data_IF_617061434149
#
_entry.id   IF_617061434149
#
_cell.length_a   1.000
_cell.length_b   1.000
_cell.length_c   1.000
_cell.angle_alpha   90.00
_cell.angle_beta   90.00
_cell.angle_gamma   90.00
#
_symmetry.space_group_name_H-M   'P 1'
#
loop_
_entity.id
_entity.type
_entity.pdbx_description
1 polymer ?
#
# COMPACT_ATOMS: atom_id res chain seq x y z
N UNK A 1 -8.93 20.81 -176.33
CA UNK A 1 -7.85 22.01 -175.58
C UNK A 1 -8.56 22.51 -174.22
N UNK A 2 -10.23 22.80 -174.38
CA UNK A 2 -10.60 23.24 -173.22
C UNK A 2 -11.36 22.43 -172.20
N UNK A 3 -12.50 21.23 -172.89
CA UNK A 3 -12.81 19.64 -172.15
C UNK A 3 -11.92 19.29 -171.45
N UNK A 4 -10.53 19.27 -171.83
CA UNK A 4 -9.70 18.46 -171.52
C UNK A 4 -9.28 18.99 -170.09
N UNK A 5 -8.58 20.24 -170.12
CA UNK A 5 -8.68 21.32 -168.59
C UNK A 5 -9.49 21.15 -167.57
N UNK A 6 -10.67 21.17 -168.31
CA UNK A 6 -11.82 20.89 -167.15
C UNK A 6 -11.99 19.56 -166.38
N UNK A 7 -11.96 18.58 -167.16
CA UNK A 7 -11.71 17.08 -167.26
C UNK A 7 -10.57 17.04 -166.20
N UNK A 8 -9.63 17.29 -166.39
CA UNK A 8 -8.29 17.57 -165.20
C UNK A 8 -8.83 18.26 -164.19
N UNK A 9 -9.67 19.40 -164.05
CA UNK A 9 -9.96 20.06 -162.62
C UNK A 9 -11.05 19.09 -162.01
N UNK A 10 -11.68 18.62 -162.81
CA UNK A 10 -12.82 17.76 -162.13
C UNK A 10 -12.27 16.73 -161.61
N UNK A 11 -11.41 16.10 -162.40
CA UNK A 11 -10.61 14.88 -161.28
C UNK A 11 -9.77 15.73 -160.17
N UNK A 12 -9.17 16.46 -160.39
CA UNK A 12 -8.73 17.04 -159.29
C UNK A 12 -8.85 17.22 -158.17
N UNK A 13 -10.50 18.04 -158.78
CA UNK A 13 -11.44 18.32 -157.62
C UNK A 13 -11.78 17.12 -157.05
N UNK A 14 -12.56 16.26 -157.70
CA UNK A 14 -12.56 14.60 -156.63
C UNK A 14 -11.45 13.82 -155.95
N UNK A 15 -10.09 13.85 -156.76
CA UNK A 15 -9.16 13.84 -155.37
C UNK A 15 -8.76 14.54 -154.37
N UNK A 16 -9.05 16.13 -154.67
CA UNK A 16 -9.03 16.54 -153.22
C UNK A 16 -10.17 16.64 -152.59
N UNK A 17 -11.63 15.97 -153.01
CA UNK A 17 -12.76 16.09 -152.02
C UNK A 17 -12.09 14.71 -151.20
N UNK A 18 -12.14 13.58 -152.04
CA UNK A 18 -11.76 12.46 -151.42
C UNK A 18 -10.40 12.00 -150.41
N UNK A 19 -9.46 13.25 -150.62
CA UNK A 19 -8.65 13.37 -149.97
C UNK A 19 -8.53 14.26 -148.42
N UNK A 20 -9.90 15.17 -148.42
CA UNK A 20 -10.61 15.75 -147.50
C UNK A 20 -11.10 15.01 -146.87
N UNK A 21 -11.91 14.31 -147.26
CA UNK A 21 -13.07 13.30 -146.80
C UNK A 21 -12.17 12.63 -145.98
N UNK A 22 -10.89 11.80 -146.72
CA UNK A 22 -10.31 10.78 -145.98
C UNK A 22 -9.99 11.01 -144.51
N UNK A 23 -9.17 12.89 -144.60
CA UNK A 23 -8.74 13.76 -143.44
C UNK A 23 -9.41 13.77 -142.34
N UNK A 24 -10.94 14.28 -142.50
CA UNK A 24 -12.00 14.15 -141.57
C UNK A 24 -12.27 13.02 -140.72
N UNK A 25 -12.49 11.63 -142.08
CA UNK A 25 -12.66 10.61 -141.25
C UNK A 25 -11.74 10.24 -140.21
N UNK A 26 -10.28 10.41 -140.41
CA UNK A 26 -9.16 9.72 -139.79
C UNK A 26 -9.20 11.08 -138.30
N UNK A 27 -9.51 12.61 -138.42
CA UNK A 27 -9.65 13.29 -137.67
C UNK A 27 -10.52 13.04 -136.81
N UNK A 28 -12.06 12.53 -137.02
CA UNK A 28 -13.31 11.88 -136.52
C UNK A 28 -12.40 10.95 -135.62
N UNK A 29 -11.81 10.06 -135.58
CA UNK A 29 -11.53 8.97 -135.77
C UNK A 29 -10.34 8.85 -134.19
N UNK A 30 -9.52 10.18 -134.52
CA UNK A 30 -8.62 10.29 -133.44
C UNK A 30 -9.44 10.88 -132.48
N UNK A 31 -10.30 11.82 -132.17
CA UNK A 31 -11.12 12.72 -131.71
C UNK A 31 -12.00 11.48 -130.87
N UNK A 32 -12.75 10.26 -131.53
CA UNK A 32 -13.49 9.24 -130.85
C UNK A 32 -12.18 7.96 -130.09
N UNK A 33 -11.18 8.37 -130.29
CA UNK A 33 -10.30 7.51 -129.54
C UNK A 33 -9.56 8.19 -128.64
N UNK A 34 -9.02 9.65 -128.81
CA UNK A 34 -8.88 10.51 -127.15
C UNK A 34 -10.71 10.67 -126.22
N UNK A 35 -11.49 10.99 -126.90
CA UNK A 35 -13.01 10.46 -125.93
C UNK A 35 -12.95 9.15 -125.02
N UNK A 36 -12.52 8.00 -125.76
CA UNK A 36 -12.89 6.98 -125.27
C UNK A 36 -11.59 6.61 -124.07
N UNK A 37 -10.72 7.18 -124.47
CA UNK A 37 -9.21 6.86 -123.38
C UNK A 37 -9.57 7.88 -122.75
N UNK A 38 -10.35 9.08 -122.94
CA UNK A 38 -10.51 10.27 -121.52
C UNK A 38 -11.58 9.30 -120.36
N UNK A 39 -12.81 8.56 -121.10
CA UNK A 39 -13.47 8.05 -120.35
C UNK A 39 -13.06 6.98 -119.38
N UNK A 40 -12.09 6.33 -120.29
CA UNK A 40 -11.96 5.15 -119.56
C UNK A 40 -10.82 5.31 -118.17
N UNK A 41 -10.46 6.67 -118.70
CA UNK A 41 -9.03 7.17 -117.51
C UNK A 41 -10.31 7.70 -116.04
N UNK A 42 -11.19 8.51 -116.39
CA UNK A 42 -12.15 8.75 -115.94
C UNK A 42 -12.62 7.92 -114.49
N UNK A 43 -12.80 6.79 -115.54
CA UNK A 43 -13.47 5.34 -114.61
C UNK A 43 -12.44 5.12 -114.00
N UNK A 44 -11.04 4.82 -114.57
CA UNK A 44 -9.74 4.20 -113.51
C UNK A 44 -9.64 5.25 -112.17
N UNK A 45 -9.43 6.26 -112.72
CA UNK A 45 -9.42 7.30 -111.57
C UNK A 45 -10.28 7.30 -110.32
N UNK A 46 -11.74 7.23 -110.95
CA UNK A 46 -12.75 7.24 -110.19
C UNK A 46 -13.24 5.73 -109.10
N UNK A 47 -12.55 4.50 -109.53
CA UNK A 47 -12.40 3.89 -108.95
C UNK A 47 -10.82 3.60 -107.80
N UNK A 48 -10.02 4.33 -107.85
CA UNK A 48 -8.87 4.72 -106.98
C UNK A 48 -9.49 5.81 -106.12
N UNK A 49 -10.07 6.56 -106.43
CA UNK A 49 -10.48 7.72 -105.19
C UNK A 49 -11.54 6.73 -104.70
N UNK A 50 -12.53 6.12 -104.84
CA UNK A 50 -13.27 4.83 -104.09
C UNK A 50 -12.59 4.00 -103.72
N UNK A 51 -11.18 3.78 -103.54
CA UNK A 51 -10.28 3.28 -102.85
C UNK A 51 -10.06 3.64 -101.93
N UNK A 52 -9.43 4.91 -102.26
CA UNK A 52 -9.12 5.81 -100.57
C UNK A 52 -10.10 6.25 -99.98
N UNK A 53 -10.97 6.56 -100.49
CA UNK A 53 -12.05 6.73 -99.92
C UNK A 53 -12.13 6.10 -98.58
N UNK A 54 -12.68 4.67 -99.06
CA UNK A 54 -13.01 3.08 -98.23
C UNK A 54 -11.94 3.36 -97.28
N UNK A 55 -10.27 4.13 -97.60
CA UNK A 55 -9.25 3.31 -96.72
C UNK A 55 -9.54 4.32 -95.83
N UNK A 56 -9.96 5.64 -95.84
CA UNK A 56 -9.66 6.52 -95.05
C UNK A 56 -10.60 6.37 -94.33
N UNK A 57 -12.23 6.33 -94.57
CA UNK A 57 -13.65 5.66 -93.74
C UNK A 57 -12.88 4.89 -92.75
N UNK A 58 -12.18 3.27 -92.83
CA UNK A 58 -11.20 2.97 -92.39
C UNK A 58 -10.57 2.77 -91.31
N UNK A 59 -9.19 3.55 -91.75
CA UNK A 59 -8.64 4.66 -90.66
C UNK A 59 -8.96 5.49 -89.41
N UNK A 60 -9.89 6.58 -89.99
CA UNK A 60 -11.13 7.10 -89.20
C UNK A 60 -11.36 6.65 -88.07
N UNK A 61 -12.41 5.20 -88.86
CA UNK A 61 -12.74 4.31 -87.74
C UNK A 61 -11.93 3.33 -86.53
N UNK A 62 -10.33 3.48 -87.12
CA UNK A 62 -9.47 2.76 -86.14
C UNK A 62 -8.90 4.04 -85.17
N UNK A 63 -8.86 5.00 -85.89
CA UNK A 63 -8.46 5.94 -85.23
C UNK A 63 -9.47 6.60 -83.69
N UNK A 64 -10.50 6.62 -84.00
CA UNK A 64 -11.49 7.10 -83.12
C UNK A 64 -11.66 5.84 -81.69
N UNK A 65 -11.65 4.39 -82.37
CA UNK A 65 -11.74 3.55 -80.90
C UNK A 65 -10.17 3.55 -80.29
N UNK A 66 -8.92 3.79 -80.89
CA UNK A 66 -8.09 4.08 -80.21
C UNK A 66 -8.17 4.91 -79.49
N UNK A 67 -8.81 6.43 -79.17
CA UNK A 67 -9.51 7.89 -78.79
C UNK A 67 -10.12 7.16 -77.59
N UNK A 68 -11.33 5.58 -77.97
CA UNK A 68 -11.98 5.20 -76.56
C UNK A 68 -10.95 4.38 -75.97
N UNK A 69 -10.26 4.04 -76.43
CA UNK A 69 -8.93 2.80 -75.71
C UNK A 69 -8.44 3.98 -74.74
N UNK A 70 -7.88 4.94 -75.74
CA UNK A 70 -7.17 5.79 -74.63
C UNK A 70 -7.79 6.29 -73.29
N UNK A 71 -8.86 7.12 -73.70
CA UNK A 71 -9.69 7.48 -72.18
C UNK A 71 -10.28 6.53 -71.44
N UNK A 72 -10.41 5.26 -71.65
CA UNK A 72 -10.86 4.65 -70.68
C UNK A 72 -9.24 3.97 -70.15
N UNK A 73 -8.17 4.07 -70.58
CA UNK A 73 -6.80 3.81 -69.63
C UNK A 73 -6.61 5.14 -69.34
N UNK A 74 -6.96 6.24 -69.53
CA UNK A 74 -6.61 7.36 -68.90
C UNK A 74 -7.88 7.50 -67.16
N UNK A 75 -8.68 7.44 -67.57
CA UNK A 75 -9.80 7.25 -65.96
C UNK A 75 -9.37 6.01 -65.82
N UNK A 76 -8.89 4.50 -65.61
CA UNK A 76 -8.36 3.49 -65.24
C UNK A 76 -6.93 4.49 -64.25
N UNK A 77 -6.27 5.05 -64.74
CA UNK A 77 -4.71 5.26 -64.47
C UNK A 77 -4.88 6.23 -63.43
N UNK A 78 -5.75 7.03 -63.14
CA UNK A 78 -6.12 8.02 -62.59
C UNK A 78 -6.78 7.35 -61.66
N UNK A 79 -7.56 6.52 -61.51
CA UNK A 79 -8.39 5.69 -60.53
C UNK A 79 -7.35 4.81 -59.51
N UNK A 80 -6.62 4.33 -60.18
CA UNK A 80 -4.93 3.88 -59.74
C UNK A 80 -4.36 4.87 -59.26
N UNK A 81 -4.30 6.05 -59.38
CA UNK A 81 -3.23 6.59 -58.87
C UNK A 81 -3.99 7.45 -56.95
N UNK A 82 -4.91 7.93 -57.46
CA UNK A 82 -6.27 7.55 -56.34
C UNK A 82 -6.06 6.54 -55.43
N UNK A 83 -6.08 5.56 -56.04
CA UNK A 83 -6.42 4.38 -54.63
C UNK A 83 -4.40 4.45 -54.10
N UNK A 84 -3.25 4.82 -55.16
CA UNK A 84 -2.18 4.55 -54.41
C UNK A 84 -1.84 5.59 -53.31
N UNK A 85 -2.19 6.86 -53.74
CA UNK A 85 -2.23 7.82 -52.80
C UNK A 85 -2.95 7.49 -51.33
N UNK A 86 -4.13 7.33 -51.50
CA UNK A 86 -5.01 6.65 -50.37
C UNK A 86 -4.60 5.59 -49.47
N UNK A 87 -3.75 4.55 -49.72
CA UNK A 87 -2.76 3.50 -49.41
C UNK A 87 -1.78 4.20 -49.17
N UNK A 88 -0.74 5.05 -49.16
CA UNK A 88 0.06 6.06 -49.30
C UNK A 88 -0.21 6.72 -47.55
N UNK A 89 -1.63 7.89 -47.54
CA UNK A 89 -1.79 8.46 -46.41
C UNK A 89 -2.17 7.55 -45.14
N UNK A 90 -2.98 6.04 -45.80
CA UNK A 90 -3.85 5.53 -44.76
C UNK A 90 -2.03 4.83 -43.87
N UNK A 91 -0.51 4.36 -44.96
CA UNK A 91 -0.13 3.45 -44.20
C UNK A 91 0.75 5.33 -43.15
N UNK A 92 1.06 6.34 -43.72
CA UNK A 92 1.57 7.56 -42.90
C UNK A 92 0.68 7.74 -41.74
N UNK A 93 -0.49 7.27 -41.31
CA UNK A 93 -1.51 7.61 -40.41
C UNK A 93 -0.89 6.61 -39.33
N UNK A 94 -1.02 4.97 -40.05
CA UNK A 94 -0.76 3.53 -39.22
C UNK A 94 0.75 3.94 -38.55
N UNK A 95 1.66 4.53 -39.49
CA UNK A 95 3.18 4.66 -38.82
C UNK A 95 3.09 5.69 -37.87
N UNK A 96 2.46 6.59 -37.99
CA UNK A 96 2.43 7.81 -37.16
C UNK A 96 1.74 7.25 -35.63
N UNK A 97 0.55 6.57 -35.45
CA UNK A 97 0.02 5.93 -34.24
C UNK A 97 0.81 5.15 -33.98
N UNK A 98 1.77 4.14 -34.39
CA UNK A 98 2.38 3.23 -33.89
C UNK A 98 3.61 3.46 -33.49
N UNK A 99 4.07 4.95 -33.87
CA UNK A 99 5.44 5.89 -33.47
C UNK A 99 4.47 6.22 -32.09
N UNK A 100 3.52 6.13 -31.60
CA UNK A 100 2.29 7.34 -30.49
C UNK A 100 2.60 6.20 -29.52
N UNK A 101 1.97 5.24 -29.80
CA UNK A 101 2.07 3.88 -29.22
C UNK A 101 3.47 3.36 -28.58
N UNK A 102 4.23 3.43 -29.47
CA UNK A 102 5.65 3.19 -29.25
C UNK A 102 6.41 3.82 -28.06
N UNK A 103 5.89 5.27 -28.02
CA UNK A 103 6.21 6.57 -27.15
C UNK A 103 5.79 6.47 -25.66
N UNK A 104 4.29 6.12 -25.96
CA UNK A 104 3.57 5.82 -24.71
C UNK A 104 4.34 4.64 -23.92
N UNK A 105 4.59 3.30 -24.58
CA UNK A 105 4.97 2.38 -23.85
C UNK A 105 6.63 2.49 -23.49
N UNK A 106 7.14 3.39 -24.23
CA UNK A 106 8.43 3.82 -23.72
C UNK A 106 8.17 4.86 -22.38
N UNK A 107 7.14 5.41 -22.73
CA UNK A 107 6.97 6.54 -20.98
C UNK A 107 6.52 5.53 -19.74
N UNK A 108 6.22 4.15 -20.15
CA UNK A 108 5.31 3.77 -18.94
C UNK A 108 6.34 2.67 -18.48
N UNK A 109 7.37 2.31 -19.85
CA UNK A 109 8.61 1.43 -19.09
C UNK A 109 9.31 2.44 -18.26
N UNK A 110 9.70 3.45 -18.43
CA UNK A 110 10.59 4.57 -17.73
C UNK A 110 10.03 4.92 -16.37
N UNK A 111 8.67 5.00 -15.83
CA UNK A 111 7.87 5.09 -14.85
C UNK A 111 8.23 4.07 -14.07
N UNK A 112 7.65 2.69 -15.08
CA UNK A 112 7.94 1.68 -13.74
C UNK A 112 9.48 1.30 -13.21
N UNK A 113 10.37 1.65 -13.95
CA UNK A 113 11.90 1.68 -13.87
C UNK A 113 11.99 2.68 -12.68
N UNK A 114 11.82 3.73 -13.04
CA UNK A 114 11.74 4.57 -11.45
C UNK A 114 10.85 3.72 -10.23
N UNK A 115 9.74 3.55 -10.60
CA UNK A 115 9.21 3.30 -9.39
C UNK A 115 9.91 1.80 -8.48
N UNK A 116 10.44 1.01 -9.67
CA UNK A 116 11.43 -0.04 -8.87
C UNK A 116 12.83 0.40 -8.50
N UNK A 117 13.26 1.17 -9.01
CA UNK A 117 14.26 1.99 -8.17
C UNK A 117 14.12 2.39 -6.59
N UNK A 118 12.70 3.21 -6.80
CA UNK A 118 12.17 3.62 -5.21
C UNK A 118 12.10 2.58 -4.59
N UNK A 119 11.45 1.52 -4.67
CA UNK A 119 10.71 0.19 -3.69
C UNK A 119 12.13 -0.04 -3.22
N UNK A 120 13.40 -0.37 -4.47
CA UNK A 120 14.26 -0.85 -3.79
C UNK A 120 15.59 -0.72 -2.35
N UNK A 121 15.28 1.17 -2.66
CA UNK A 121 15.93 1.99 -2.03
C UNK A 121 15.12 2.28 -0.37
N UNK A 122 13.77 2.19 -0.60
CA UNK A 122 13.14 1.59 0.57
C UNK A 122 13.19 0.51 1.25
N UNK A 123 13.11 -0.62 0.38
CA UNK A 123 13.69 -1.83 1.24
C UNK A 123 14.76 -1.97 1.64
N UNK A 124 15.93 -1.37 0.99
CA UNK A 124 17.17 -1.32 1.84
C UNK A 124 16.76 -0.31 3.29
N UNK A 125 15.76 0.75 3.04
CA UNK A 125 16.19 1.79 4.20
C UNK A 125 15.09 0.43 5.58
N UNK A 126 14.13 -0.05 5.11
CA UNK A 126 13.32 -0.92 6.12
C UNK A 126 14.65 -1.76 6.77
N UNK A 127 15.02 -2.83 5.87
CA UNK A 127 16.35 -3.80 6.15
C UNK A 127 16.77 -3.15 7.20
N UNK A 128 17.53 -1.83 7.10
CA UNK A 128 18.30 -0.74 8.14
C UNK A 128 17.66 -0.95 9.37
N UNK A 129 15.96 -0.60 9.04
CA UNK A 129 15.65 0.18 10.52
C UNK A 129 15.12 -1.69 11.75
N UNK A 130 14.58 -2.83 10.67
CA UNK A 130 14.58 -3.82 11.18
C UNK A 130 16.06 -4.43 11.82
N UNK A 131 17.07 -4.25 11.50
CA UNK A 131 18.14 -4.70 12.21
C UNK A 131 18.23 -3.89 12.93
N UNK A 132 18.46 -2.61 13.26
CA UNK A 132 18.52 -1.29 14.36
C UNK A 132 17.76 -1.86 15.32
N UNK A 133 16.41 -2.26 15.04
CA UNK A 133 15.65 -2.96 16.05
C UNK A 133 16.14 -3.78 17.05
N UNK A 134 16.57 -5.24 16.29
CA UNK A 134 17.07 -6.28 16.33
C UNK A 134 18.04 -5.97 17.24
N UNK A 135 19.18 -4.87 16.88
CA UNK A 135 20.59 -4.68 18.31
C UNK A 135 19.95 -4.12 18.99
N UNK A 136 19.00 -3.60 18.78
CA UNK A 136 18.82 -3.02 20.05
C UNK A 136 17.95 -3.40 21.37
N UNK A 137 17.05 -4.63 20.73
CA UNK A 137 15.70 -5.33 21.45
C UNK A 137 17.05 -6.20 22.42
N UNK A 138 18.28 -7.17 21.47
CA UNK A 138 19.30 -7.32 22.53
C UNK A 138 19.97 -7.07 23.53
N UNK A 139 20.49 -5.53 22.72
CA UNK A 139 20.96 -4.74 23.92
C UNK A 139 19.75 -4.38 25.12
N UNK A 140 18.86 -4.19 25.45
CA UNK A 140 17.71 -4.07 26.23
C UNK A 140 17.36 -5.58 27.16
N UNK A 141 17.30 -6.36 26.19
CA UNK A 141 16.89 -7.86 27.04
C UNK A 141 18.52 -8.11 27.81
N UNK A 142 19.54 -7.93 27.71
CA UNK A 142 20.54 -7.91 28.56
C UNK A 142 20.75 -7.25 29.33
N UNK A 143 20.44 -5.82 29.15
CA UNK A 143 20.84 -4.99 30.38
C UNK A 143 19.76 -5.34 31.47
N UNK A 144 18.60 -5.43 30.81
CA UNK A 144 17.48 -5.94 31.74
C UNK A 144 17.64 -7.19 32.44
N UNK A 145 18.32 -8.31 31.80
CA UNK A 145 18.78 -9.26 33.02
C UNK A 145 20.09 -9.28 33.56
N UNK A 146 20.86 -8.51 32.81
CA UNK A 146 21.51 -8.11 34.15
C UNK A 146 21.71 -7.03 35.02
N UNK A 147 20.48 -6.50 35.00
CA UNK A 147 20.02 -5.19 36.16
C UNK A 147 19.17 -6.43 37.11
N UNK A 148 18.62 -7.15 36.59
CA UNK A 148 17.92 -8.34 37.52
C UNK A 148 18.33 -9.57 38.15
N UNK A 149 19.60 -9.86 37.31
CA UNK A 149 20.61 -10.71 38.09
C UNK A 149 21.13 -9.70 39.21
N UNK A 150 21.67 -8.65 38.90
CA UNK A 150 22.28 -7.86 40.40
C UNK A 150 21.51 -7.50 41.68
N UNK A 151 20.22 -7.12 41.08
CA UNK A 151 19.28 -6.67 41.80
C UNK A 151 19.10 -7.69 42.63
N UNK A 152 18.77 -9.57 42.42
CA UNK A 152 18.09 -10.53 42.86
C UNK A 152 19.67 -11.26 43.89
N UNK A 153 21.18 -10.77 43.14
CA UNK A 153 22.33 -11.18 43.78
C UNK A 153 22.62 -9.89 45.16
N UNK A 154 21.56 -9.03 45.20
CA UNK A 154 21.99 -7.68 46.17
C UNK A 154 20.78 -8.32 46.95
N UNK A 155 19.73 -8.71 46.93
CA UNK A 155 18.69 -9.17 47.45
C UNK A 155 18.82 -10.63 48.45
N UNK A 156 20.01 -11.44 47.73
CA UNK A 156 20.23 -12.80 48.36
C UNK A 156 21.09 -12.39 49.68
N UNK A 157 21.81 -11.31 49.38
CA UNK A 157 23.14 -10.60 50.72
C UNK A 157 22.13 -10.40 51.68
N UNK A 158 21.31 -9.46 51.43
CA UNK A 158 20.01 -8.57 52.31
C UNK A 158 19.73 -9.91 53.25
N UNK A 159 19.30 -10.75 52.55
CA UNK A 159 18.24 -11.78 52.97
C UNK A 159 19.37 -12.96 54.11
N UNK A 160 20.56 -12.72 53.72
CA UNK A 160 21.13 -13.45 54.73
C UNK A 160 21.70 -12.71 55.89
N UNK A 161 21.83 -11.12 55.95
CA UNK A 161 22.32 -10.22 56.87
C UNK A 161 21.15 -10.49 57.71
N UNK A 162 19.86 -10.66 57.14
CA UNK A 162 18.75 -10.38 57.87
C UNK A 162 18.14 -11.76 59.02
N UNK A 163 18.49 -12.66 58.60
CA UNK A 163 18.13 -13.83 58.87
C UNK A 163 19.05 -14.08 60.30
N UNK A 164 20.60 -14.08 59.62
CA UNK A 164 21.53 -13.92 60.81
C UNK A 164 21.40 -12.58 61.98
N UNK A 165 20.93 -11.81 62.03
CA UNK A 165 19.89 -10.23 62.73
C UNK A 165 19.01 -11.29 63.40
N UNK A 166 18.32 -11.98 63.19
CA UNK A 166 17.00 -12.59 63.65
C UNK A 166 17.67 -13.51 64.65
N UNK A 167 18.46 -14.54 63.91
CA UNK A 167 18.82 -15.51 64.74
C UNK A 167 19.56 -14.67 66.14
N UNK A 168 20.24 -14.02 66.04
CA UNK A 168 21.21 -13.14 66.81
C UNK A 168 19.96 -12.77 67.83
N UNK A 169 19.09 -12.07 67.62
CA UNK A 169 17.70 -11.45 68.49
C UNK A 169 17.09 -12.94 69.41
N UNK A 170 17.03 -14.05 68.25
CA UNK A 170 16.08 -14.42 69.40
C UNK A 170 17.11 -15.79 69.87
N UNK A 171 18.20 -15.77 69.71
CA UNK A 171 19.36 -16.43 70.56
C UNK A 171 19.36 -15.76 72.30
N UNK A 172 19.38 -13.86 72.03
CA UNK A 172 19.34 -13.29 73.04
C UNK A 172 17.80 -12.87 73.82
N UNK A 173 16.74 -12.92 73.08
CA UNK A 173 15.45 -12.80 73.86
C UNK A 173 15.33 -14.60 74.59
N UNK A 174 15.73 -15.54 73.64
CA UNK A 174 16.10 -17.01 75.00
C UNK A 174 16.97 -17.16 75.76
N UNK A 175 17.78 -16.19 75.92
CA UNK A 175 18.87 -15.97 77.09
C UNK A 175 18.44 -15.34 78.10
N UNK A 176 17.85 -14.13 77.67
CA UNK A 176 17.00 -13.48 79.11
C UNK A 176 15.54 -13.44 79.23
N UNK A 177 14.84 -14.36 78.60
CA UNK A 177 13.35 -15.09 78.83
C UNK A 177 13.67 -15.83 80.30
N UNK A 178 14.78 -17.13 80.08
CA UNK A 178 14.78 -18.14 81.11
C UNK A 178 15.01 -17.20 82.42
N UNK A 179 16.32 -16.54 82.95
CA UNK A 179 16.34 -15.35 84.20
C UNK A 179 15.38 -14.70 84.83
N UNK A 180 14.56 -14.23 83.81
CA UNK A 180 13.78 -12.89 83.96
C UNK A 180 12.21 -13.87 84.19
N UNK A 181 11.96 -15.05 83.56
CA UNK A 181 10.84 -15.60 84.17
C UNK A 181 10.84 -16.33 85.60
N UNK A 182 12.03 -16.99 85.53
CA UNK A 182 12.67 -17.33 87.40
C UNK A 182 12.64 -16.24 88.31
N UNK A 183 12.70 -14.98 87.88
CA UNK A 183 13.09 -13.84 88.90
C UNK A 183 11.34 -13.57 89.31
N UNK A 184 10.45 -13.40 87.94
CA UNK A 184 9.01 -13.49 88.12
C UNK A 184 8.60 -14.38 89.10
N UNK A 185 8.74 -15.84 88.66
CA UNK A 185 8.26 -16.72 90.07
C UNK A 185 8.72 -16.50 91.08
N UNK A 186 10.21 -16.32 91.66
CA UNK A 186 10.83 -15.84 92.90
C UNK A 186 10.03 -14.83 93.26
N UNK A 187 9.23 -13.40 92.64
CA UNK A 187 9.01 -12.40 93.32
C UNK A 187 7.37 -12.71 93.61
N UNK A 188 6.72 -13.39 93.00
CA UNK A 188 5.33 -14.02 92.48
C UNK A 188 5.21 -15.05 93.72
N UNK A 189 6.02 -15.81 94.38
CA UNK A 189 6.21 -16.41 95.50
C UNK A 189 6.93 -15.50 96.94
N UNK A 190 7.07 -15.18 96.72
CA UNK A 190 7.37 -13.74 97.72
C UNK A 190 6.57 -13.02 97.91
N UNK A 191 5.61 -12.63 97.23
CA UNK A 191 4.25 -11.73 96.91
C UNK A 191 3.48 -12.94 97.83
N UNK A 192 3.47 -14.08 97.66
CA UNK A 192 2.71 -14.93 98.26
C UNK A 192 3.01 -15.07 99.46
N UNK A 193 4.10 -15.27 100.52
CA UNK A 193 4.55 -15.32 101.26
C UNK A 193 4.85 -13.85 101.90
N UNK A 194 4.93 -12.75 101.51
CA UNK A 194 4.82 -11.54 102.57
C UNK A 194 2.88 -11.27 102.70
N UNK A 195 2.32 -11.55 101.75
CA UNK A 195 0.54 -11.44 101.73
C UNK A 195 0.18 -12.86 103.22
N UNK A 196 0.76 -13.54 103.00
CA UNK A 196 0.16 -14.57 103.85
C UNK A 196 1.12 -13.73 105.35
N UNK A 197 2.24 -13.49 105.22
CA UNK A 197 2.75 -12.92 106.63
C UNK A 197 1.94 -11.93 107.05
N UNK A 198 1.93 -11.33 106.56
CA UNK A 198 1.24 -9.94 106.84
C UNK A 198 -0.21 -10.25 107.49
N UNK A 199 -1.01 -11.47 107.28
CA UNK A 199 -2.43 -11.78 107.64
C UNK A 199 -2.07 -12.28 109.26
N UNK A 200 -0.90 -12.58 109.77
CA UNK A 200 -0.50 -12.94 111.37
C UNK A 200 0.27 -12.23 112.27
N UNK A 201 0.53 -11.04 112.23
CA UNK A 201 1.51 -10.41 112.77
C UNK A 201 1.05 -8.82 112.48
N UNK A 202 0.20 -8.01 113.54
CA UNK A 202 -0.32 -6.70 113.83
C UNK A 202 1.19 -6.01 114.37
N UNK A 203 1.80 -6.47 114.33
CA UNK A 203 2.86 -5.22 114.69
C UNK A 203 4.40 -4.77 113.75
N UNK A 204 4.83 -3.36 114.26
CA UNK A 204 6.25 -3.09 113.03
C UNK A 204 5.53 -2.93 112.01
N UNK A 205 4.32 -1.75 111.63
CA UNK A 205 3.68 -2.20 110.64
C UNK A 205 4.36 -0.92 109.64
N UNK A 206 5.54 -0.55 109.63
CA UNK A 206 6.51 0.19 108.22
C UNK A 206 7.42 0.31 107.36
N UNK A 207 8.24 -1.13 107.45
CA UNK A 207 8.74 -1.84 106.51
C UNK A 207 8.30 -2.76 105.58
N UNK A 208 7.39 -3.51 106.14
CA UNK A 208 7.01 -4.46 105.32
C UNK A 208 6.00 -3.82 104.08
N UNK A 209 5.59 -2.25 104.52
CA UNK A 209 4.72 -1.75 103.59
C UNK A 209 5.43 -1.53 102.44
N UNK A 210 7.24 -1.09 102.75
CA UNK A 210 7.96 -0.71 101.39
C UNK A 210 8.22 -1.86 100.79
N UNK A 211 8.73 -2.87 101.40
CA UNK A 211 9.17 -4.25 100.61
C UNK A 211 7.78 -4.75 99.67
N UNK A 212 7.07 -4.58 100.23
CA UNK A 212 5.77 -5.44 99.72
C UNK A 212 5.32 -4.74 98.15
N UNK A 213 5.63 -3.10 98.22
CA UNK A 213 5.50 -2.30 97.34
C UNK A 213 6.64 -2.77 96.36
N UNK A 214 7.84 -2.36 96.74
CA UNK A 214 8.76 -2.68 96.24
C UNK A 214 8.54 -3.80 95.37
N UNK A 215 8.38 -4.13 95.89
CA UNK A 215 8.03 -6.32 94.97
C UNK A 215 7.31 -6.44 94.14
N UNK A 216 6.06 -5.67 94.29
CA UNK A 216 4.91 -5.45 93.36
C UNK A 216 5.91 -4.49 91.95
N UNK A 217 6.00 -3.48 92.40
CA UNK A 217 6.93 -2.84 91.20
C UNK A 217 7.72 -3.48 90.47
N UNK A 218 8.10 -4.01 91.02
CA UNK A 218 9.48 -4.97 90.47
C UNK A 218 8.97 -6.19 89.45
N UNK A 219 7.99 -6.55 90.12
CA UNK A 219 7.24 -8.04 89.80
C UNK A 219 6.66 -7.02 88.18
N UNK A 220 5.66 -6.03 88.13
CA UNK A 220 4.90 -5.62 86.99
C UNK A 220 6.07 -5.06 86.15
N UNK A 221 7.02 -4.37 86.13
CA UNK A 221 8.20 -3.72 85.21
C UNK A 221 8.71 -5.24 84.59
N UNK A 222 8.91 -6.29 85.39
CA UNK A 222 9.67 -7.36 84.87
C UNK A 222 8.66 -8.55 83.52
N UNK A 223 7.25 -8.38 84.21
CA UNK A 223 6.27 -8.98 83.61
C UNK A 223 5.74 -8.03 82.05
N UNK A 224 6.06 -6.78 82.12
CA UNK A 224 5.91 -5.71 81.27
C UNK A 224 7.39 -6.22 80.26
N UNK A 225 8.45 -6.68 80.37
CA UNK A 225 9.52 -6.67 79.63
C UNK A 225 9.58 -7.95 79.09
N UNK A 226 8.80 -9.00 79.73
CA UNK A 226 8.35 -10.35 79.15
C UNK A 226 7.41 -10.04 78.39
N UNK A 227 6.65 -9.53 78.30
CA UNK A 227 5.58 -9.38 77.62
C UNK A 227 5.92 -8.68 76.37
N UNK A 228 6.90 -7.56 76.36
CA UNK A 228 7.68 -6.81 75.13
C UNK A 228 8.65 -7.61 74.25
N UNK A 229 9.17 -8.37 74.95
CA UNK A 229 10.15 -9.96 74.56
C UNK A 229 9.62 -10.77 73.29
N UNK A 230 8.67 -10.83 74.34
CA UNK A 230 7.40 -12.18 73.38
C UNK A 230 6.89 -11.43 72.55
N UNK A 231 6.20 -10.15 72.46
CA UNK A 231 5.56 -9.43 70.81
C UNK A 231 7.02 -9.00 70.13
N UNK A 232 8.45 -9.07 70.48
CA UNK A 232 9.52 -8.47 69.25
C UNK A 232 9.37 -10.10 68.61
N UNK A 233 9.49 -11.06 69.46
CA UNK A 233 9.83 -12.45 68.80
C UNK A 233 8.31 -12.52 67.89
N UNK A 234 7.27 -12.33 68.16
CA UNK A 234 6.06 -12.81 67.77
C UNK A 234 5.93 -11.93 66.10
N UNK A 235 6.65 -10.60 66.06
CA UNK A 235 6.64 -9.91 65.14
C UNK A 235 7.85 -10.15 64.08
N UNK A 236 8.75 -11.07 64.62
CA UNK A 236 10.22 -11.86 63.69
C UNK A 236 9.79 -13.06 63.33
N UNK A 237 8.64 -13.34 63.80
CA UNK A 237 7.89 -14.96 63.01
C UNK A 237 7.17 -14.36 62.06
N UNK A 238 6.03 -13.27 62.20
CA UNK A 238 5.36 -13.12 61.38
C UNK A 238 6.11 -12.19 59.85
N UNK A 239 7.11 -11.81 60.38
CA UNK A 239 8.35 -11.43 59.04
C UNK A 239 8.83 -12.59 58.53
N UNK A 240 8.98 -13.81 59.01
CA UNK A 240 9.59 -14.56 58.02
C UNK A 240 8.48 -15.91 57.77
N UNK A 241 7.38 -16.07 57.96
CA UNK A 241 6.22 -16.85 58.15
C UNK A 241 5.31 -16.08 57.52
N UNK A 242 4.94 -15.36 57.05
CA UNK A 242 3.70 -14.64 56.35
C UNK A 242 3.52 -14.51 54.76
N UNK A 243 2.28 -15.45 54.88
CA UNK A 243 2.03 -15.95 53.41
C UNK A 243 1.90 -14.86 51.98
N UNK A 244 2.91 -14.30 51.91
CA UNK A 244 3.26 -13.74 50.39
C UNK A 244 4.34 -14.83 49.73
N UNK A 245 3.13 -15.48 48.93
CA UNK A 245 3.07 -16.66 47.67
C UNK A 245 4.59 -16.44 46.76
N UNK A 246 5.51 -16.94 46.63
CA UNK A 246 6.89 -17.14 46.18
C UNK A 246 7.89 -16.86 46.42
N UNK A 247 8.30 -16.74 47.85
CA UNK A 247 9.47 -16.66 48.51
C UNK A 247 10.05 -17.61 49.72
N UNK A 248 9.70 -19.08 48.99
CA UNK A 248 9.55 -19.95 50.17
C UNK A 248 10.51 -21.20 49.67
N UNK A 249 11.72 -20.16 49.71
CA UNK A 249 12.97 -21.54 49.41
C UNK A 249 14.02 -20.80 50.51
N UNK A 250 13.64 -20.08 50.81
CA UNK A 250 15.24 -18.91 51.74
C UNK A 250 14.98 -18.83 53.31
N UNK A 251 13.43 -19.10 53.74
CA UNK A 251 13.60 -19.46 54.89
C UNK A 251 13.15 -20.48 55.94
N UNK A 252 13.49 -21.30 55.90
CA UNK A 252 14.03 -22.41 56.72
C UNK A 252 15.25 -22.55 57.29
N UNK A 253 15.26 -22.23 58.25
CA UNK A 253 16.77 -22.27 59.04
C UNK A 253 16.24 -22.66 60.41
N UNK A 254 16.99 -24.45 59.98
CA UNK A 254 16.27 -25.01 61.46
C UNK A 254 16.89 -24.62 62.97
N UNK A 255 17.40 -23.99 62.59
CA UNK A 255 18.11 -23.14 64.46
C UNK A 255 16.89 -22.12 64.52
N UNK A 256 16.92 -21.07 63.74
CA UNK A 256 15.60 -20.34 63.53
C UNK A 256 14.64 -20.37 64.50
N UNK A 257 14.08 -22.21 63.60
CA UNK A 257 12.74 -22.70 64.22
C UNK A 257 12.96 -23.20 65.47
N UNK A 258 13.97 -24.36 65.85
CA UNK A 258 14.26 -24.53 67.14
C UNK A 258 14.27 -23.25 68.19
N UNK A 259 14.84 -21.89 67.26
CA UNK A 259 14.61 -20.56 68.22
C UNK A 259 13.43 -20.29 68.97
N UNK A 260 12.29 -20.56 67.90
CA UNK A 260 10.89 -20.12 67.81
C UNK A 260 10.12 -20.97 69.11
N UNK A 261 10.47 -22.45 69.11
CA UNK A 261 9.89 -23.12 69.69
C UNK A 261 10.21 -23.25 70.81
N UNK A 262 12.04 -22.84 71.26
CA UNK A 262 12.19 -22.83 72.67
C UNK A 262 11.61 -21.68 73.56
N UNK A 263 11.42 -20.95 72.29
CA UNK A 263 10.66 -19.34 72.87
C UNK A 263 9.26 -19.39 73.25
N UNK A 264 8.92 -20.49 72.56
CA UNK A 264 7.44 -20.62 72.95
C UNK A 264 7.28 -21.37 74.42
N UNK A 265 7.73 -22.79 74.73
CA UNK A 265 8.11 -23.23 75.55
C UNK A 265 8.31 -22.43 76.84
N UNK A 266 9.12 -21.17 77.07
CA UNK A 266 9.57 -20.24 77.75
C UNK A 266 7.93 -19.86 77.88
N UNK A 267 6.95 -18.94 76.85
CA UNK A 267 5.94 -18.61 77.01
C UNK A 267 5.05 -19.46 77.93
N UNK A 268 4.80 -20.97 77.48
CA UNK A 268 4.34 -21.86 78.55
C UNK A 268 4.90 -21.94 80.14
N UNK A 269 6.26 -21.88 80.05
CA UNK A 269 6.41 -21.70 81.54
C UNK A 269 6.17 -20.60 81.87
N UNK A 270 5.95 -19.19 81.65
CA UNK A 270 5.37 -17.60 81.87
C UNK A 270 4.02 -18.03 82.33
N UNK A 271 3.27 -18.66 81.55
CA UNK A 271 1.56 -18.70 81.30
C UNK A 271 1.42 -19.18 82.39
N UNK A 272 2.05 -20.12 83.08
CA UNK A 272 1.73 -21.16 84.12
C UNK A 272 2.39 -20.93 85.91
N UNK A 273 2.67 -19.15 85.64
CA UNK A 273 2.84 -18.86 86.77
C UNK A 273 1.89 -18.13 87.28
N UNK A 274 0.81 -18.68 88.99
CA UNK A 274 -0.06 -17.94 89.26
C UNK A 274 -0.05 -16.34 89.42
N UNK A 275 -0.19 -15.57 88.62
CA UNK A 275 -0.57 -13.53 88.70
C UNK A 275 -0.97 -12.99 89.83
N UNK A 276 -0.28 -12.54 90.97
CA UNK A 276 -0.34 -12.44 92.09
C UNK A 276 -1.44 -11.46 92.40
N UNK A 277 -2.21 -10.74 93.45
CA UNK A 277 -3.13 -9.87 94.08
C UNK A 277 -2.75 -8.39 93.44
N UNK A 278 -2.47 -7.81 92.42
CA UNK A 278 -1.32 -6.71 92.57
C UNK A 278 -2.27 -5.69 92.32
N UNK A 279 -2.94 -5.41 93.79
CA UNK A 279 -3.74 -4.07 94.22
C UNK A 279 -2.59 -3.06 94.52
N UNK A 280 -2.71 -2.10 93.64
CA UNK A 280 -2.35 -0.59 93.63
C UNK A 280 -3.27 0.49 93.47
N UNK A 281 -2.93 1.49 94.31
CA UNK A 281 -4.15 2.40 94.36
C UNK A 281 -3.95 3.62 93.40
N UNK A 282 -5.40 3.59 92.42
CA UNK A 282 -5.34 4.43 90.70
C UNK A 282 -4.81 5.89 91.10
N UNK A 283 -3.81 6.37 90.42
CA UNK A 283 -3.83 7.64 90.01
C UNK A 283 -4.63 7.95 88.96
N UNK A 284 -5.17 8.97 88.76
CA UNK A 284 -6.26 9.35 87.99
C UNK A 284 -5.80 10.10 87.17
N UNK A 285 -5.84 10.39 85.65
CA UNK A 285 -6.05 11.02 84.51
C UNK A 285 -6.52 10.67 83.58
N UNK A 286 -7.49 11.01 82.92
CA UNK A 286 -8.49 11.63 82.37
C UNK A 286 -8.63 11.43 81.01
N UNK A 287 -9.81 11.55 80.17
CA UNK A 287 -9.81 11.08 78.43
C UNK A 287 -10.54 12.16 78.32
N UNK A 288 -9.87 13.28 77.59
CA UNK A 288 -10.82 13.93 76.51
C UNK A 288 -11.07 14.09 74.77
N UNK A 289 -11.91 14.54 74.24
CA UNK A 289 -12.71 14.37 73.17
C UNK A 289 -12.55 15.19 72.20
N UNK A 290 -12.46 14.34 70.65
CA UNK A 290 -13.08 15.21 69.68
C UNK A 290 -13.64 14.22 68.61
N UNK A 291 -15.22 14.39 68.23
CA UNK A 291 -15.10 13.95 66.81
C UNK A 291 -14.42 15.35 65.82
N UNK A 292 -14.54 15.34 64.46
CA UNK A 292 -15.24 15.93 63.66
C UNK A 292 -15.21 15.50 62.11
N UNK A 293 -16.44 16.25 61.73
CA UNK A 293 -16.90 16.09 60.32
C UNK A 293 -16.81 16.68 59.17
N UNK A 294 -16.25 16.77 57.95
CA UNK A 294 -17.00 17.54 56.66
C UNK A 294 -16.98 16.58 55.25
N UNK A 295 -17.59 17.90 54.55
CA UNK A 295 -18.41 17.56 53.12
C UNK A 295 -17.50 17.76 51.97
N UNK A 296 -18.16 16.96 50.88
CA UNK A 296 -18.12 17.96 49.55
C UNK A 296 -18.30 19.33 49.64
N UNK A 297 -17.27 20.04 48.12
CA UNK A 297 -18.20 19.16 46.83
C UNK A 297 -17.20 20.26 45.65
N UNK A 298 -17.40 20.74 44.27
CA UNK A 298 -18.45 20.19 43.33
C UNK A 298 -17.69 20.30 42.35
N UNK A 299 -18.68 20.15 40.75
CA UNK A 299 -18.10 19.50 38.76
C UNK A 299 -18.00 21.09 38.40
N UNK A 300 -17.67 21.03 37.34
CA UNK A 300 -18.08 22.07 35.93
C UNK A 300 -18.05 21.51 34.71
N UNK A 301 -18.50 22.15 34.07
CA UNK A 301 -18.13 21.45 32.36
C UNK A 301 -17.86 22.99 31.19
N UNK A 302 -17.67 22.35 29.88
CA UNK A 302 -17.28 23.17 28.68
C UNK A 302 -18.03 22.89 27.58
N UNK A 303 -17.73 23.89 26.28
CA UNK A 303 -18.56 23.72 25.06
C UNK A 303 -18.55 23.86 23.72
N UNK A 304 -18.57 23.67 22.39
CA UNK A 304 -17.92 23.95 21.07
C UNK A 304 -19.15 24.90 20.30
N UNK A 305 -18.80 25.05 19.11
CA UNK A 305 -19.13 24.91 17.89
C UNK A 305 -18.83 25.49 16.51
N UNK A 306 -18.94 24.68 15.39
CA UNK A 306 -19.13 25.00 14.02
C UNK A 306 -17.93 25.96 12.69
N UNK A 307 -18.51 25.71 11.29
CA UNK A 307 -18.39 25.78 10.34
C UNK A 307 -18.01 26.26 8.69
N UNK A 308 -18.39 25.83 7.88
CA UNK A 308 -18.16 26.06 6.19
C UNK A 308 -17.79 25.77 5.14
N UNK A 309 -18.22 25.76 3.85
CA UNK A 309 -18.09 24.95 2.55
C UNK A 309 -17.95 25.35 1.02
N UNK A 310 -17.98 24.58 0.22
CA UNK A 310 -17.38 25.12 -1.62
C UNK A 310 -16.64 25.61 -2.28
N UNK A 311 -16.83 25.45 -3.40
CA UNK A 311 -17.54 24.90 -4.57
C UNK A 311 -16.78 24.28 -6.11
N UNK A 312 -17.22 24.53 -7.53
CA UNK A 312 -17.73 23.52 -8.65
C UNK A 312 -16.58 24.16 -9.63
N UNK A 313 -16.17 23.84 -11.37
CA UNK A 313 -16.55 23.99 -12.09
C UNK A 313 -17.01 23.43 -13.58
N UNK A 314 -16.71 23.69 -15.04
CA UNK A 314 -17.44 23.12 -16.15
C UNK A 314 -17.26 23.86 -17.76
N UNK A 315 -17.46 23.31 -18.61
CA UNK A 315 -17.37 22.28 -19.64
C UNK A 315 -17.89 22.23 -21.19
N UNK A 316 -17.99 21.61 -22.25
CA UNK A 316 -18.34 20.95 -23.48
C UNK A 316 -18.22 21.24 -24.55
N UNK A 317 -18.15 20.17 -25.68
CA UNK A 317 -18.54 20.06 -27.28
C UNK A 317 -18.24 21.02 -28.10
N UNK A 318 -17.78 20.64 -29.24
CA UNK A 318 -18.08 21.14 -30.89
C UNK A 318 -18.08 20.67 -32.34
N UNK A 319 -18.92 20.63 -33.24
CA UNK A 319 -19.07 19.43 -34.49
C UNK A 319 -18.72 20.35 -35.94
N UNK A 320 -18.27 19.57 -37.03
CA UNK A 320 -18.25 18.95 -38.37
C UNK A 320 -18.72 20.36 -39.23
N UNK A 321 -18.09 20.09 -40.51
CA UNK A 321 -18.81 20.83 -41.29
C UNK A 321 -18.44 19.41 -42.92
N UNK A 322 -19.45 19.86 -44.07
CA UNK A 322 -19.33 18.56 -45.37
C UNK A 322 -20.01 19.45 -45.80
N UNK A 323 -19.26 19.01 -47.66
CA UNK A 323 -20.57 19.32 -48.59
C UNK A 323 -19.41 18.37 -50.40
N UNK A 324 -18.15 18.34 -50.67
CA UNK A 324 -17.50 17.95 -51.30
C UNK A 324 -17.64 16.97 -52.33
N UNK A 325 -17.93 15.67 -51.18
CA UNK A 325 -17.90 14.18 -51.79
C UNK A 325 -18.44 13.61 -52.68
N UNK A 326 -19.77 14.12 -53.25
CA UNK A 326 -21.13 13.05 -53.60
C UNK A 326 -20.41 12.56 -55.06
N UNK A 327 -19.06 12.87 -55.20
CA UNK A 327 -18.72 12.29 -56.78
C UNK A 327 -17.90 11.58 -56.77
N UNK A 328 -17.42 11.84 -55.43
CA UNK A 328 -16.26 10.51 -55.52
C UNK A 328 -16.56 9.68 -54.84
N UNK A 329 -17.26 9.92 -53.80
CA UNK A 329 -18.37 8.62 -52.81
C UNK A 329 -19.08 8.26 -53.63
N UNK A 330 -19.66 8.04 -55.22
CA UNK A 330 -20.41 7.13 -55.90
C UNK A 330 -19.75 6.30 -56.90
N UNK A 331 -17.96 6.18 -56.84
CA UNK A 331 -17.05 5.30 -57.24
C UNK A 331 -16.03 4.55 -55.71
N UNK A 332 -16.26 4.78 -54.90
CA UNK A 332 -15.84 4.64 -53.47
C UNK A 332 -16.71 3.74 -52.77
N UNK A 333 -18.18 4.15 -52.58
CA UNK A 333 -19.37 3.31 -52.31
C UNK A 333 -19.61 1.36 -52.53
N UNK A 334 -19.26 1.80 -54.18
CA UNK A 334 -19.28 0.05 -54.31
C UNK A 334 -17.64 -0.74 -53.64
N UNK A 335 -16.94 -0.02 -53.20
CA UNK A 335 -15.60 -1.01 -52.75
C UNK A 335 -15.53 -0.62 -50.97
N UNK A 336 -16.15 0.16 -50.49
CA UNK A 336 -16.40 -0.18 -48.45
C UNK A 336 -17.43 -1.36 -47.82
N UNK A 337 -18.16 -2.04 -49.07
CA UNK A 337 -19.11 -2.77 -48.18
C UNK A 337 -18.42 -4.15 -47.40
N UNK A 338 -17.03 -3.93 -46.96
CA UNK A 338 -16.26 -5.13 -46.52
C UNK A 338 -15.07 -4.75 -45.23
N UNK A 339 -15.36 -3.45 -45.00
CA UNK A 339 -14.61 -3.37 -43.48
C UNK A 339 -15.39 -2.45 -42.38
N UNK A 340 -16.64 -3.23 -42.37
CA UNK A 340 -17.04 -2.17 -40.93
C UNK A 340 -17.50 -3.12 -39.68
N UNK A 341 -16.67 -3.38 -39.12
CA UNK A 341 -16.76 -4.75 -38.31
C UNK A 341 -15.49 -4.57 -37.30
N UNK A 342 -14.78 -3.78 -36.74
CA UNK A 342 -13.78 -3.84 -36.05
C UNK A 342 -14.33 -2.23 -34.82
N UNK A 343 -15.03 -2.41 -33.84
CA UNK A 343 -15.54 -1.46 -32.69
C UNK A 343 -13.90 -1.42 -32.21
N UNK A 344 -14.05 -0.12 -31.51
CA UNK A 344 -12.35 0.18 -30.29
C UNK A 344 -13.13 0.04 -28.80
N UNK A 345 -13.87 -1.14 -28.53
CA UNK A 345 -14.17 -1.14 -27.22
C UNK A 345 -13.58 -2.10 -26.75
N UNK A 346 -13.30 -2.87 -27.45
CA UNK A 346 -12.45 -4.48 -26.40
C UNK A 346 -10.97 -3.92 -25.93
N UNK A 347 -10.66 -3.23 -25.61
CA UNK A 347 -8.81 -2.79 -25.05
C UNK A 347 -9.10 -2.40 -23.53
N UNK A 348 -9.79 -3.02 -22.48
CA UNK A 348 -9.91 -2.27 -21.39
C UNK A 348 -9.90 -3.53 -20.64
N UNK A 349 -9.12 -4.12 -19.83
CA UNK A 349 -8.83 -5.40 -19.01
C UNK A 349 -7.26 -6.00 -18.77
N UNK A 350 -7.07 -5.14 -18.11
CA UNK A 350 -5.49 -5.35 -17.41
C UNK A 350 -5.17 -4.99 -16.25
N UNK A 351 -6.64 -5.03 -15.07
CA UNK A 351 -6.15 -4.94 -13.59
C UNK A 351 -5.23 -6.10 -13.42
N UNK A 352 -4.14 -5.45 -12.41
CA UNK A 352 -2.74 -6.82 -11.55
C UNK A 352 -3.10 -6.33 -10.42
N UNK A 353 -3.80 -7.23 -9.36
CA UNK A 353 -3.36 -7.40 -7.95
C UNK A 353 -2.28 -7.32 -7.60
#
# INVERSE_FOLDING_TARGET
MLVDKLKILAESLANSSSKAEVRIWDHRRQVEEALNFRVAKASEISETEKGVATEIAGLEKHRDKLEDELTQVNLSLKAAHIRLRKHREERNHFDEANNQIILQLKMKEDELSRSIASCKVEADVVHVWIKFLEDTWVLQSSWAELKEKKTNEELEKYGDCFMKLIKHHLLACKEELGPSIQNIKSLADSLKLLNERSGVMLTVGHDVSKESRSCKEQYLEAERMIIIAFSVVDHMKELIYTDEVHVSSRRDDPEVKELFDAIEKLRGEFRSIDRPSLNLGPLKEKVNSSERSAKSSPRANSPKPKGAESPKSTSATGRHLSYSESKLSKFEAEFYDTSSEWSAEDIVGWEFD
#
